data_IF_031932077807
#
_entry.id   IF_031932077807
#
_cell.length_a   1.000
_cell.length_b   1.000
_cell.length_c   1.000
_cell.angle_alpha   90.00
_cell.angle_beta   90.00
_cell.angle_gamma   90.00
#
_symmetry.space_group_name_H-M   'P 1'
#
loop_
_entity.id
_entity.type
_entity.pdbx_description
1 polymer ?
#
# COMPACT_ATOMS: atom_id res chain seq x y z
N UNK A 1 3.55 -27.28 -49.82
CA UNK A 1 3.91 -26.53 -48.94
C UNK A 1 2.26 -26.00 -48.31
N UNK A 2 1.37 -26.64 -47.62
CA UNK A 2 0.15 -25.56 -47.51
C UNK A 2 0.56 -25.02 -45.82
N UNK A 3 0.13 -23.82 -45.94
CA UNK A 3 0.08 -22.83 -45.23
C UNK A 3 -1.52 -23.21 -44.62
N UNK A 4 -1.60 -23.82 -43.58
CA UNK A 4 -2.94 -23.25 -43.12
C UNK A 4 -3.11 -22.03 -42.79
N UNK A 5 -4.20 -21.38 -42.88
CA UNK A 5 -4.34 -20.17 -42.16
C UNK A 5 -5.27 -20.85 -40.88
N UNK A 6 -5.09 -20.15 -39.98
CA UNK A 6 -6.04 -20.62 -38.69
C UNK A 6 -7.28 -19.47 -38.63
N UNK A 7 -8.14 -19.31 -39.41
CA UNK A 7 -9.17 -18.43 -38.64
C UNK A 7 -9.66 -18.26 -37.52
N UNK A 8 -8.80 -17.45 -36.84
CA UNK A 8 -9.93 -17.13 -35.17
C UNK A 8 -10.97 -16.59 -35.50
N UNK A 9 -12.12 -17.37 -35.46
CA UNK A 9 -13.43 -16.78 -35.02
C UNK A 9 -13.43 -15.85 -33.72
N UNK A 10 -13.45 -14.76 -34.03
CA UNK A 10 -13.32 -13.93 -32.62
C UNK A 10 -15.15 -14.35 -32.39
N UNK A 11 -14.53 -15.02 -31.24
CA UNK A 11 -16.62 -15.23 -30.48
C UNK A 11 -17.57 -13.87 -30.19
N UNK A 12 -18.41 -13.30 -30.93
CA UNK A 12 -19.32 -12.41 -30.40
C UNK A 12 -19.69 -12.68 -28.78
N UNK A 13 -19.24 -13.09 -28.16
CA UNK A 13 -20.30 -13.51 -26.85
C UNK A 13 -19.98 -12.17 -25.71
N UNK A 14 -19.31 -11.38 -26.12
CA UNK A 14 -19.45 -9.54 -25.70
C UNK A 14 -20.31 -8.62 -26.42
N UNK A 15 -20.49 -7.70 -26.00
CA UNK A 15 -21.60 -7.18 -26.24
C UNK A 15 -20.60 -6.18 -27.06
N UNK A 16 -20.35 -5.84 -28.76
CA UNK A 16 -19.40 -5.19 -29.20
C UNK A 16 -19.39 -3.59 -28.90
N UNK A 17 -19.52 -3.33 -28.21
CA UNK A 17 -19.73 -1.84 -27.60
C UNK A 17 -18.05 -1.74 -27.12
N UNK A 18 -16.74 -1.68 -27.95
CA UNK A 18 -15.53 -1.07 -27.05
C UNK A 18 -15.91 -0.27 -26.19
N UNK A 19 -15.60 -0.32 -25.21
CA UNK A 19 -15.98 0.60 -23.95
C UNK A 19 -14.89 2.27 -24.01
N UNK A 20 -14.52 2.23 -25.23
CA UNK A 20 -13.81 3.17 -25.98
C UNK A 20 -12.32 3.26 -25.25
N UNK A 21 -11.65 4.33 -25.39
CA UNK A 21 -10.49 4.90 -24.46
C UNK A 21 -10.70 5.01 -22.77
N UNK A 22 -10.51 4.18 -22.21
CA UNK A 22 -10.51 3.72 -20.92
C UNK A 22 -9.21 5.06 -20.35
N UNK A 23 -9.59 6.22 -19.10
CA UNK A 23 -8.91 6.69 -18.65
C UNK A 23 -8.02 6.29 -17.85
N UNK A 24 -6.74 6.79 -18.32
CA UNK A 24 -5.77 6.05 -17.21
C UNK A 24 -5.47 7.12 -16.02
N UNK A 25 -5.19 6.71 -15.30
CA UNK A 25 -4.54 7.63 -13.90
C UNK A 25 -3.56 8.73 -13.89
N UNK A 26 -3.93 9.72 -13.81
CA UNK A 26 -2.42 11.11 -13.60
C UNK A 26 -1.54 10.80 -12.42
N UNK A 27 -0.87 10.34 -12.38
CA UNK A 27 0.16 10.52 -11.25
C UNK A 27 1.36 11.46 -10.97
N UNK A 28 1.34 12.27 -11.48
CA UNK A 28 1.99 13.40 -11.53
C UNK A 28 1.83 14.54 -10.46
N UNK A 29 1.33 14.72 -10.03
CA UNK A 29 0.59 15.02 -8.89
C UNK A 29 1.53 14.04 -7.29
N UNK A 30 1.71 13.56 -7.28
CA UNK A 30 2.79 12.50 -6.48
C UNK A 30 4.01 12.83 -7.23
N UNK A 31 4.25 12.27 -8.08
CA UNK A 31 5.81 11.84 -9.09
C UNK A 31 5.71 11.82 -10.33
N UNK A 32 6.32 12.30 -11.30
CA UNK A 32 6.22 12.35 -12.60
C UNK A 32 6.65 10.55 -13.20
N UNK A 33 7.66 9.86 -12.47
CA UNK A 33 7.94 8.81 -12.76
C UNK A 33 8.50 8.09 -11.68
N UNK A 34 8.25 6.99 -11.59
CA UNK A 34 9.54 6.13 -10.68
C UNK A 34 11.04 5.94 -10.84
N UNK A 35 11.36 7.66 -11.62
CA UNK A 35 13.06 7.38 -12.31
C UNK A 35 13.17 8.54 -11.51
N UNK A 36 12.32 9.51 -11.31
CA UNK A 36 12.12 11.34 -11.28
C UNK A 36 13.13 11.61 -10.42
N UNK A 37 13.73 12.74 -10.72
CA UNK A 37 15.10 13.08 -9.14
C UNK A 37 13.90 13.33 -8.41
N UNK A 38 12.98 13.80 -7.68
CA UNK A 38 12.13 14.18 -6.71
C UNK A 38 11.89 13.34 -5.91
N UNK A 39 11.30 12.22 -6.68
CA UNK A 39 11.33 10.57 -6.19
C UNK A 39 12.46 10.13 -5.45
N UNK A 40 13.80 10.01 -5.74
CA UNK A 40 14.77 9.69 -5.74
C UNK A 40 15.06 10.59 -4.31
N UNK A 41 15.21 11.91 -4.16
CA UNK A 41 15.64 12.85 -3.37
C UNK A 41 14.28 12.21 -2.53
N UNK A 42 13.16 12.53 -2.44
CA UNK A 42 12.47 12.08 -0.88
C UNK A 42 12.83 11.14 -0.36
N UNK A 43 12.93 9.69 -1.45
CA UNK A 43 12.93 8.49 -0.83
C UNK A 43 14.44 8.39 0.51
N UNK A 44 15.54 9.48 -0.58
CA UNK A 44 16.70 9.40 0.19
C UNK A 44 16.50 10.44 1.77
N UNK A 45 15.67 11.55 1.35
CA UNK A 45 15.29 12.47 2.78
C UNK A 45 14.39 11.57 3.90
N UNK A 46 13.73 10.76 3.52
CA UNK A 46 12.91 10.17 4.22
C UNK A 46 13.64 9.11 5.40
N UNK A 47 14.77 7.83 4.12
CA UNK A 47 15.64 7.20 4.87
C UNK A 47 16.67 7.55 5.62
N UNK A 48 17.04 8.84 5.39
CA UNK A 48 17.98 9.88 6.37
C UNK A 48 17.44 10.26 7.58
N UNK A 49 16.36 10.98 7.13
CA UNK A 49 15.58 11.99 8.47
C UNK A 49 15.30 10.47 9.31
N UNK A 50 14.78 9.51 9.19
CA UNK A 50 14.25 8.60 10.08
C UNK A 50 15.35 8.26 10.71
N UNK A 51 16.33 7.84 10.57
CA UNK A 51 18.03 7.40 10.85
C UNK A 51 18.70 8.45 11.94
N UNK A 52 18.17 9.86 11.62
CA UNK A 52 18.54 11.29 12.55
C UNK A 52 18.08 11.19 13.63
N UNK A 53 16.03 10.71 13.62
CA UNK A 53 15.76 11.10 13.93
C UNK A 53 15.23 9.76 15.05
N UNK A 54 16.17 8.35 15.16
CA UNK A 54 16.19 7.65 16.01
C UNK A 54 17.43 7.59 16.58
N UNK A 55 18.60 8.78 16.37
CA UNK A 55 20.32 8.41 16.25
C UNK A 55 19.58 9.45 17.67
N UNK A 56 19.15 10.85 17.37
CA UNK A 56 18.69 11.75 18.34
C UNK A 56 17.45 11.56 19.54
N UNK A 57 16.72 10.50 19.37
CA UNK A 57 15.58 10.87 20.26
C UNK A 57 14.95 9.48 20.90
N UNK A 58 15.42 8.46 20.18
CA UNK A 58 15.46 6.93 20.69
C UNK A 58 15.55 6.31 22.00
N UNK A 59 15.00 5.91 22.96
CA UNK A 59 15.40 6.10 24.63
C UNK A 59 15.14 7.41 24.79
N UNK A 60 14.58 8.49 24.52
CA UNK A 60 14.80 10.15 25.50
C UNK A 60 13.63 10.61 25.35
N UNK A 61 12.63 9.94 25.30
CA UNK A 61 11.01 10.68 24.47
C UNK A 61 10.56 11.19 26.40
N UNK A 62 10.96 10.19 27.20
CA UNK A 62 10.57 10.66 28.74
C UNK A 62 11.23 11.53 29.28
N UNK A 63 12.35 12.32 28.84
CA UNK A 63 13.05 13.54 29.27
C UNK A 63 13.07 14.38 28.79
N UNK A 64 11.89 14.68 27.52
CA UNK A 64 11.56 16.28 26.99
C UNK A 64 11.11 16.49 27.17
N UNK A 65 11.03 18.05 27.27
CA UNK A 65 9.95 18.73 27.92
C UNK A 65 8.93 19.21 26.20
N UNK A 66 8.02 20.38 26.36
CA UNK A 66 6.72 19.85 25.54
C UNK A 66 7.66 20.32 23.76
N UNK A 67 8.11 21.35 23.94
CA UNK A 67 8.87 22.10 23.04
C UNK A 67 9.65 21.09 22.09
N UNK A 68 10.36 20.16 22.86
CA UNK A 68 11.10 19.37 22.18
C UNK A 68 10.21 17.86 21.55
N UNK A 69 9.50 17.84 22.53
CA UNK A 69 8.25 16.60 22.07
C UNK A 69 7.79 17.32 20.50
N UNK A 70 7.36 18.48 20.80
CA UNK A 70 6.31 19.35 19.46
C UNK A 70 7.45 19.09 18.08
N UNK A 71 8.86 19.24 18.31
CA UNK A 71 9.76 19.16 17.39
C UNK A 71 10.01 17.79 16.82
N UNK A 72 10.25 16.91 17.55
CA UNK A 72 9.81 15.59 17.48
C UNK A 72 9.06 14.79 16.47
N UNK A 73 7.66 15.17 16.99
CA UNK A 73 6.37 15.26 16.27
C UNK A 73 6.05 15.67 14.94
N UNK A 74 7.01 16.86 14.66
CA UNK A 74 6.68 17.42 13.83
C UNK A 74 7.59 16.78 12.45
N UNK A 75 8.62 16.65 13.25
CA UNK A 75 9.94 15.55 12.36
C UNK A 75 9.29 14.22 11.98
N UNK A 76 8.78 13.47 12.84
CA UNK A 76 8.30 12.57 12.23
C UNK A 76 6.42 12.40 11.77
N UNK A 77 6.03 13.47 11.47
CA UNK A 77 4.83 14.26 10.83
C UNK A 77 5.17 14.58 9.56
N UNK A 78 6.49 14.65 8.84
CA UNK A 78 7.30 15.33 8.12
C UNK A 78 7.56 13.61 6.92
N UNK A 79 7.99 12.88 7.96
CA UNK A 79 8.84 12.01 7.69
C UNK A 79 7.25 10.79 7.68
N UNK A 80 6.44 10.73 7.90
CA UNK A 80 5.17 10.01 7.81
C UNK A 80 4.27 10.36 6.38
N UNK A 81 4.50 11.74 5.98
CA UNK A 81 4.23 12.33 4.92
C UNK A 81 4.25 11.75 3.48
N UNK A 82 6.23 11.67 4.11
CA UNK A 82 6.88 11.37 2.26
C UNK A 82 6.71 10.17 2.08
N UNK A 83 6.83 8.99 3.24
CA UNK A 83 6.55 7.68 3.25
C UNK A 83 5.21 6.98 2.57
N UNK A 84 3.87 8.21 3.12
CA UNK A 84 2.67 8.06 2.44
C UNK A 84 2.49 8.20 1.00
N UNK A 85 3.08 9.41 0.67
CA UNK A 85 3.71 9.89 -1.17
C UNK A 85 4.06 8.96 -1.72
N UNK A 86 5.04 8.40 -1.11
CA UNK A 86 6.05 7.30 -1.65
C UNK A 86 5.11 6.21 -2.46
N UNK A 87 4.57 5.48 -0.81
CA UNK A 87 3.75 4.60 -0.57
C UNK A 87 2.69 4.34 -1.49
N UNK A 88 2.00 5.30 -1.55
CA UNK A 88 0.79 5.96 -2.24
C UNK A 88 0.99 5.84 -3.80
N UNK A 89 2.32 6.34 -4.20
CA UNK A 89 3.48 6.25 -5.85
C UNK A 89 3.07 5.19 -6.19
N UNK A 90 3.71 4.46 -5.58
CA UNK A 90 4.00 2.88 -5.62
C UNK A 90 2.95 1.74 -5.72
N UNK A 91 2.10 1.92 -5.29
CA UNK A 91 1.24 1.36 -4.90
C UNK A 91 -0.39 1.37 -6.49
N UNK A 92 -0.48 2.81 -6.62
CA UNK A 92 -1.33 3.29 -7.84
C UNK A 92 -0.82 2.84 -8.76
N UNK A 93 0.79 3.21 -8.59
CA UNK A 93 1.74 2.49 -10.25
C UNK A 93 1.17 1.14 -10.58
N UNK A 94 1.52 0.17 -9.68
CA UNK A 94 1.04 -1.29 -9.49
C UNK A 94 -0.45 -1.67 -9.47
N UNK A 95 -0.93 -0.93 -9.14
CA UNK A 95 -2.64 -0.80 -9.04
C UNK A 95 -3.24 -1.28 -10.54
N UNK A 96 -2.40 0.10 -11.50
CA UNK A 96 -2.81 0.73 -12.64
C UNK A 96 -2.67 -0.57 -13.65
N UNK A 97 -1.41 -1.77 -13.27
CA UNK A 97 -1.85 -2.78 -14.04
C UNK A 97 -0.50 -3.76 -13.23
N UNK A 98 -1.84 -4.50 -12.40
CA UNK A 98 -1.25 -5.64 -11.59
C UNK A 98 -0.64 -6.84 -12.20
N UNK A 99 -0.30 -6.96 -13.83
CA UNK A 99 0.02 -7.97 -14.48
C UNK A 99 1.30 -7.29 -14.65
N UNK A 100 1.78 -5.99 -14.61
CA UNK A 100 3.20 -5.80 -15.32
C UNK A 100 3.61 -5.95 -14.28
N UNK A 101 5.31 -6.67 -14.97
CA UNK A 101 5.93 -7.48 -13.34
C UNK A 101 6.86 -6.41 -13.21
N UNK A 102 7.45 -5.04 -13.86
CA UNK A 102 8.22 -3.94 -13.94
C UNK A 102 7.67 -3.06 -12.62
N UNK A 103 6.27 -3.19 -12.47
CA UNK A 103 5.38 -2.46 -11.52
C UNK A 103 5.20 -2.79 -9.75
N UNK A 104 5.07 -4.32 -10.47
CA UNK A 104 4.93 -5.29 -9.00
C UNK A 104 6.36 -5.18 -8.80
N UNK A 105 7.42 -5.25 -9.38
CA UNK A 105 8.86 -5.39 -8.33
C UNK A 105 9.15 -4.12 -7.95
N UNK A 106 9.02 -2.62 -8.86
CA UNK A 106 9.02 -1.42 -8.09
C UNK A 106 7.95 -1.37 -6.61
N UNK A 107 6.80 -1.94 -6.70
CA UNK A 107 6.19 -1.88 -5.57
C UNK A 107 6.34 -2.59 -4.09
N UNK A 108 7.22 -3.58 -4.80
CA UNK A 108 7.91 -4.64 -3.56
C UNK A 108 9.16 -3.93 -2.90
N UNK A 109 9.78 -3.67 -3.97
CA UNK A 109 11.07 -2.67 -3.71
C UNK A 109 11.05 -1.89 -2.35
N UNK A 110 9.77 -0.76 -2.97
CA UNK A 110 9.46 0.17 -2.32
C UNK A 110 8.82 -0.06 -0.73
N UNK A 111 7.81 -1.09 -1.24
CA UNK A 111 7.58 -1.70 0.47
C UNK A 111 8.60 -1.71 1.12
N UNK A 112 9.55 -2.48 0.76
CA UNK A 112 10.58 -3.34 1.70
C UNK A 112 11.09 -2.09 2.37
N UNK A 113 11.77 -1.12 1.24
CA UNK A 113 12.22 0.19 2.05
C UNK A 113 11.46 1.20 3.22
N UNK A 114 10.43 1.17 3.16
CA UNK A 114 9.24 1.92 3.74
C UNK A 114 9.24 1.06 5.46
N UNK A 115 8.99 -0.09 4.94
CA UNK A 115 8.98 -1.39 6.19
C UNK A 115 10.37 -1.18 6.76
N UNK A 116 11.32 -1.04 6.39
CA UNK A 116 12.38 -0.56 7.41
C UNK A 116 12.80 0.59 7.69
N UNK A 117 12.21 1.72 7.30
CA UNK A 117 12.02 3.36 7.56
C UNK A 117 11.04 3.34 8.89
N UNK A 118 9.94 2.31 8.23
CA UNK A 118 8.92 2.49 10.06
C UNK A 118 9.61 1.92 11.09
N UNK A 119 10.06 0.89 10.78
CA UNK A 119 10.97 0.31 11.97
C UNK A 119 11.79 1.04 12.62
N UNK A 120 12.35 2.18 11.81
CA UNK A 120 13.46 3.37 12.56
C UNK A 120 12.88 3.88 13.31
N UNK A 121 11.51 4.45 12.94
CA UNK A 121 10.74 5.66 13.65
C UNK A 121 9.37 4.73 14.66
N UNK A 122 9.40 4.07 14.69
CA UNK A 122 8.74 3.14 15.46
C UNK A 122 8.22 3.54 17.55
N UNK A 123 9.81 3.89 17.13
CA UNK A 123 9.66 4.15 19.12
C UNK A 123 9.02 5.12 19.21
N UNK A 124 8.98 6.18 18.09
CA UNK A 124 8.08 7.47 18.50
C UNK A 124 6.78 6.80 18.99
N UNK A 125 6.11 5.92 18.28
CA UNK A 125 4.26 5.87 19.18
C UNK A 125 4.28 4.90 20.52
N UNK A 126 5.37 4.28 20.54
CA UNK A 126 5.94 3.51 21.54
C UNK A 126 6.21 3.58 22.61
N UNK A 127 6.99 4.71 22.54
CA UNK A 127 7.87 5.92 23.98
C UNK A 127 6.53 6.82 24.31
N UNK A 128 5.78 7.72 23.44
CA UNK A 128 5.06 8.67 24.02
C UNK A 128 3.81 7.59 24.72
N UNK A 129 3.47 6.37 23.89
CA UNK A 129 2.30 5.73 24.75
C UNK A 129 2.77 5.52 26.57
N UNK A 130 4.47 4.79 26.66
CA UNK A 130 5.04 5.06 27.85
C UNK A 130 4.90 5.95 28.54
N UNK A 131 5.31 6.93 28.47
CA UNK A 131 5.20 8.28 29.34
C UNK A 131 3.79 7.96 30.16
N UNK A 132 4.27 8.20 31.96
CA UNK A 132 3.25 8.08 33.01
C UNK A 132 2.52 8.93 32.29
N UNK A 133 1.04 9.29 33.32
CA UNK A 133 0.06 9.86 32.85
C UNK A 133 -0.01 11.34 33.37
N UNK A 134 0.95 11.83 34.64
CA UNK A 134 1.11 12.77 34.90
C UNK A 134 1.82 13.85 34.15
N UNK A 135 2.78 12.98 33.76
CA UNK A 135 3.70 13.47 32.61
C UNK A 135 2.54 13.59 31.26
N UNK A 136 2.11 12.99 30.81
CA UNK A 136 1.85 12.89 29.86
C UNK A 136 0.73 14.28 29.90
N UNK A 137 0.06 14.24 30.67
CA UNK A 137 -1.35 15.25 30.39
C UNK A 137 -0.47 17.08 31.26
N UNK A 138 0.81 16.79 31.77
CA UNK A 138 1.14 17.87 32.29
C UNK A 138 1.79 18.67 30.30
N UNK A 139 2.55 17.87 30.10
CA UNK A 139 2.70 17.77 27.89
C UNK A 139 1.98 18.59 27.53
N UNK A 140 0.91 18.14 27.59
CA UNK A 140 -0.56 18.33 26.53
C UNK A 140 -0.93 19.89 27.16
N UNK A 141 -1.00 20.78 28.33
CA UNK A 141 -0.84 21.88 28.68
C UNK A 141 -0.42 23.01 28.10
N UNK A 142 0.85 22.28 27.36
CA UNK A 142 1.92 23.47 26.44
C UNK A 142 0.77 23.86 24.85
N UNK A 143 0.93 24.96 24.94
CA UNK A 143 0.32 25.12 23.67
C UNK A 143 1.22 24.84 21.69
N UNK A 144 2.45 24.58 21.97
CA UNK A 144 3.02 23.98 21.05
C UNK A 144 2.89 22.70 21.12
N UNK A 145 1.85 22.03 21.96
CA UNK A 145 1.28 20.91 21.97
C UNK A 145 -0.20 20.34 21.06
N UNK A 146 -0.54 21.45 21.22
CA UNK A 146 -2.55 21.54 21.46
C UNK A 146 -2.64 20.99 19.94
N UNK A 147 -1.88 21.72 18.55
CA UNK A 147 -2.17 21.09 17.66
C UNK A 147 -2.03 19.51 17.64
N UNK A 148 -1.27 18.61 18.31
CA UNK A 148 -1.06 17.39 17.76
C UNK A 148 -1.72 16.98 19.55
N UNK A 149 -2.76 17.29 19.99
CA UNK A 149 -3.22 16.82 21.29
C UNK A 149 -3.99 16.12 20.41
N UNK A 150 -5.19 15.70 19.58
CA UNK A 150 -6.00 15.15 19.00
C UNK A 150 -5.19 13.16 18.58
N UNK A 151 -4.27 13.52 18.31
CA UNK A 151 -3.75 12.31 17.61
C UNK A 151 -2.95 12.16 18.55
N UNK A 152 -2.11 12.44 19.89
CA UNK A 152 -1.45 12.19 20.96
C UNK A 152 -2.65 11.58 21.97
N UNK A 153 -3.37 11.85 22.04
CA UNK A 153 -5.01 11.43 22.41
C UNK A 153 -5.01 10.05 21.93
N UNK A 154 -5.43 9.72 20.67
CA UNK A 154 -5.68 8.52 19.71
C UNK A 154 -4.65 7.27 20.00
N UNK A 155 -3.57 7.54 19.91
CA UNK A 155 -2.12 6.93 20.26
C UNK A 155 -2.89 6.36 21.72
N UNK A 156 -2.65 7.11 22.25
CA UNK A 156 -2.61 6.80 23.82
C UNK A 156 -3.88 5.90 24.32
N UNK A 157 -4.84 6.13 23.71
CA UNK A 157 -5.96 5.13 23.63
C UNK A 157 -5.39 3.29 23.10
N UNK A 158 -4.28 3.66 22.35
CA UNK A 158 -3.63 2.16 21.74
C UNK A 158 -3.11 1.50 22.73
N UNK A 159 -2.37 2.31 24.32
CA UNK A 159 -1.34 1.84 24.87
C UNK A 159 -1.71 0.34 25.69
N UNK A 160 -3.04 0.12 25.98
CA UNK A 160 -3.04 -0.82 26.81
C UNK A 160 -3.44 -2.32 25.90
N UNK A 161 -2.61 -2.32 24.40
CA UNK A 161 -2.86 -3.15 23.43
C UNK A 161 -1.17 -2.61 22.91
N UNK A 162 -0.81 -2.28 23.53
CA UNK A 162 0.77 -2.28 23.09
C UNK A 162 1.35 -3.74 23.79
N UNK A 163 2.31 -4.04 22.96
CA UNK A 163 3.27 -5.19 23.12
C UNK A 163 5.00 -4.81 23.94
N UNK A 164 5.47 -5.34 23.96
CA UNK A 164 6.87 -5.49 23.54
C UNK A 164 7.34 -4.82 22.56
N UNK A 165 8.47 -3.71 22.57
CA UNK A 165 9.34 -3.39 21.45
C UNK A 165 9.52 -3.91 20.12
N UNK A 166 10.01 -5.39 21.10
CA UNK A 166 10.22 -6.95 19.71
C UNK A 166 9.30 -7.18 19.13
N UNK A 167 8.29 -7.31 20.19
CA UNK A 167 7.15 -7.81 19.22
C UNK A 167 6.52 -7.03 17.96
N UNK A 168 6.73 -5.51 18.83
CA UNK A 168 5.94 -4.56 18.02
C UNK A 168 6.83 -4.24 16.31
N UNK A 169 8.10 -4.67 16.74
CA UNK A 169 8.94 -4.63 15.25
C UNK A 169 8.63 -5.80 14.70
N UNK A 170 8.93 -6.92 15.51
CA UNK A 170 8.57 -8.06 14.71
C UNK A 170 7.20 -8.40 13.69
N UNK A 171 6.39 -7.61 14.14
CA UNK A 171 4.45 -7.64 13.75
C UNK A 171 5.10 -6.75 12.41
N UNK A 172 5.44 -5.22 12.83
CA UNK A 172 5.80 -4.57 11.60
C UNK A 172 6.83 -5.19 10.46
N UNK A 173 7.62 -5.83 10.69
CA UNK A 173 8.64 -6.82 9.88
C UNK A 173 7.58 -8.04 9.13
N UNK A 174 6.71 -8.61 9.60
CA UNK A 174 5.69 -9.67 9.56
C UNK A 174 5.04 -9.29 8.33
N UNK A 175 4.41 -7.77 8.19
CA UNK A 175 3.69 -7.27 7.87
C UNK A 175 4.07 -7.60 6.07
N UNK A 176 5.07 -7.55 5.47
CA UNK A 176 5.90 -7.30 4.61
C UNK A 176 5.54 -9.20 3.81
N UNK A 177 5.37 -10.06 4.53
CA UNK A 177 5.01 -11.42 4.37
C UNK A 177 3.37 -11.65 4.17
N UNK A 178 2.58 -10.54 4.86
CA UNK A 178 1.56 -11.00 4.67
C UNK A 178 0.83 -9.91 3.35
N UNK A 179 1.77 -8.58 3.13
CA UNK A 179 1.47 -8.61 1.75
C UNK A 179 1.65 -9.01 0.85
N UNK A 180 2.61 -10.02 0.64
CA UNK A 180 3.33 -10.88 -0.32
C UNK A 180 1.91 -11.35 -0.29
N UNK A 181 1.21 -12.58 0.40
CA UNK A 181 0.04 -13.13 0.02
C UNK A 181 -0.99 -12.42 -0.70
N UNK A 182 -0.97 -11.52 -0.35
CA UNK A 182 -2.17 -10.90 -0.72
C UNK A 182 -2.03 -10.26 -2.20
N UNK A 183 -1.08 -10.07 -2.69
CA UNK A 183 -0.26 -9.52 -3.99
C UNK A 183 -0.15 -10.75 -4.84
N UNK A 184 0.19 -11.90 -4.08
CA UNK A 184 0.40 -13.37 -4.48
C UNK A 184 -1.59 -13.56 -5.01
N UNK A 185 -2.34 -13.54 -4.45
CA UNK A 185 -3.65 -13.80 -4.76
C UNK A 185 -3.92 -13.08 -5.99
N UNK A 186 -4.14 -11.60 -5.88
CA UNK A 186 -4.12 -10.59 -6.95
C UNK A 186 -3.33 -11.21 -8.12
N UNK A 187 -2.45 -11.16 -7.87
CA UNK A 187 -1.91 -11.84 -9.48
C UNK A 187 -2.39 -12.76 -10.45
N UNK A 188 -2.19 -13.51 -9.09
CA UNK A 188 -2.80 -14.97 -9.55
C UNK A 188 -4.56 -14.85 -10.06
N UNK A 189 -5.47 -14.01 -9.73
CA UNK A 189 -7.02 -13.33 -10.17
C UNK A 189 -6.61 -13.27 -11.27
N UNK A 190 -5.60 -12.32 -11.32
CA UNK A 190 -6.05 -11.12 -12.18
C UNK A 190 -5.88 -12.02 -14.06
N UNK A 191 -4.34 -12.64 -13.76
CA UNK A 191 -4.21 -14.00 -14.78
C UNK A 191 -5.09 -15.26 -15.23
N UNK A 192 -5.83 -15.26 -14.20
CA UNK A 192 -6.77 -16.22 -14.77
C UNK A 192 -7.48 -16.36 -15.55
N UNK A 193 -7.50 -17.33 -16.27
CA UNK A 193 -8.71 -17.04 -17.44
C UNK A 193 -9.02 -18.48 -17.64
N UNK A 194 -10.29 -18.38 -18.52
CA UNK A 194 -11.40 -19.71 -18.82
C UNK A 194 -11.93 -19.64 -19.87
N UNK A 195 -11.55 -20.65 -20.48
CA UNK A 195 -12.07 -20.89 -22.00
C UNK A 195 -13.54 -21.91 -22.34
N UNK A 196 -13.97 -20.67 -22.60
CA UNK A 196 -16.02 -20.54 -22.26
C UNK A 196 -16.46 -20.45 -23.96
N UNK A 197 -16.75 -21.54 -24.43
CA UNK A 197 -17.04 -21.84 -25.72
C UNK A 197 -15.95 -21.57 -26.72
N UNK A 198 -14.48 -21.91 -26.67
CA UNK A 198 -13.59 -21.81 -27.56
C UNK A 198 -13.20 -20.24 -27.04
N UNK A 199 -13.37 -19.15 -26.28
CA UNK A 199 -12.91 -18.48 -26.29
C UNK A 199 -12.15 -17.85 -24.88
N UNK A 200 -10.77 -17.30 -24.93
CA UNK A 200 -10.23 -17.11 -23.53
C UNK A 200 -11.25 -15.47 -22.72
N UNK A 201 -11.41 -15.73 -21.51
CA UNK A 201 -11.74 -15.07 -21.23
C UNK A 201 -11.13 -14.85 -19.72
N UNK A 202 -11.29 -13.33 -19.05
CA UNK A 202 -11.00 -12.88 -17.96
C UNK A 202 -12.03 -13.49 -16.53
N UNK A 203 -11.69 -13.21 -15.24
CA UNK A 203 -12.64 -13.80 -14.64
C UNK A 203 -14.08 -12.60 -14.49
N UNK A 204 -13.75 -11.77 -14.14
CA UNK A 204 -14.94 -10.88 -15.00
C UNK A 204 -15.82 -10.87 -16.31
N UNK A 205 -15.35 -10.89 -16.71
CA UNK A 205 -15.89 -11.80 -18.22
C UNK A 205 -16.59 -12.75 -18.03
N UNK A 206 -15.86 -13.93 -17.44
CA UNK A 206 -16.56 -15.61 -17.46
C UNK A 206 -17.86 -15.05 -16.64
N UNK A 207 -17.54 -14.14 -15.69
CA UNK A 207 -18.83 -13.94 -14.52
C UNK A 207 -20.20 -13.53 -15.11
N UNK A 208 -19.76 -12.16 -15.33
CA UNK A 208 -20.90 -11.51 -16.42
C UNK A 208 -21.57 -12.44 -17.22
N UNK A 209 -21.11 -13.34 -17.80
CA UNK A 209 -21.96 -14.06 -18.96
C UNK A 209 -22.61 -15.04 -17.45
N UNK A 210 -22.59 -15.43 -16.81
CA UNK A 210 -23.92 -16.45 -16.09
C UNK A 210 -24.74 -15.71 -15.45
N UNK A 211 -24.90 -14.20 -15.96
CA UNK A 211 -26.13 -13.22 -16.45
C UNK A 211 -26.28 -12.88 -18.06
N UNK A 212 -25.92 -13.55 -19.07
CA UNK A 212 -26.31 -13.83 -20.16
C UNK A 212 -27.47 -14.30 -20.37
N UNK A 213 -28.07 -13.28 -21.75
CA UNK A 213 -29.90 -13.75 -22.23
C UNK A 213 -29.94 -15.00 -22.84
N UNK A 214 -29.00 -15.92 -23.14
CA UNK A 214 -28.80 -17.10 -23.64
C UNK A 214 -27.78 -18.14 -22.91
N UNK A 215 -29.31 -19.23 -22.66
CA UNK A 215 -28.59 -20.24 -21.34
C UNK A 215 -27.69 -21.14 -21.86
N UNK A 216 -27.50 -21.16 -23.10
CA UNK A 216 -26.40 -22.28 -23.35
C UNK A 216 -24.87 -21.16 -22.93
N UNK A 217 -25.30 -19.77 -22.81
CA UNK A 217 -23.69 -18.66 -22.36
C UNK A 217 -24.02 -19.12 -21.03
N UNK A 218 -24.86 -19.24 -20.68
CA UNK A 218 -24.69 -18.60 -19.13
C UNK A 218 -24.29 -20.52 -18.36
N UNK A 219 -24.70 -21.41 -18.74
CA UNK A 219 -24.40 -22.51 -18.59
C UNK A 219 -22.69 -22.83 -18.84
N UNK A 220 -22.35 -22.69 -20.17
CA UNK A 220 -20.74 -22.91 -20.44
C UNK A 220 -20.11 -22.25 -19.68
N UNK A 221 -20.39 -20.77 -19.33
CA UNK A 221 -19.65 -20.46 -18.18
C UNK A 221 -19.68 -20.56 -16.97
N UNK A 222 -20.90 -21.61 -16.25
CA UNK A 222 -21.31 -22.15 -15.12
C UNK A 222 -20.27 -23.55 -15.01
N UNK A 223 -20.49 -23.97 -15.77
CA UNK A 223 -19.16 -25.47 -15.87
C UNK A 223 -17.89 -25.23 -16.57
N UNK A 224 -17.35 -24.17 -16.79
CA UNK A 224 -15.85 -24.15 -16.76
C UNK A 224 -15.29 -22.96 -15.08
N UNK A 225 -16.58 -22.17 -14.95
CA UNK A 225 -16.23 -21.60 -13.47
C UNK A 225 -16.28 -22.88 -12.18
N UNK A 226 -17.12 -23.46 -12.05
CA UNK A 226 -17.23 -24.81 -11.44
C UNK A 226 -15.80 -25.91 -11.38
N UNK A 227 -15.32 -25.96 -12.45
CA UNK A 227 -14.17 -26.52 -12.45
C UNK A 227 -12.69 -26.09 -12.17
#
# INVERSE_FOLDING_TARGET
MNKTKTNQKKSNLLSDKPLGDLPRWNLSDLYNSTKSEQFKQDLAEVTTGAKLLKEKYQGKISELDANSLAKLIKSYEQISELIGRIGSFAFLNYAENVSNSHNAQFFQNIQEKITDISSDILFVTLEINRLEEDVFVSLLENDNLAYYEPWLRDIRAERKYQLSDDLERLINEKRLTSQAWVRLFDESISRLRFLVNGAELTSADALNLLSDSKKENRKAAAEEIGF
#
